data_IF_182403917671
#
_entry.id   IF_182403917671
#
_cell.length_a   1.000
_cell.length_b   1.000
_cell.length_c   1.000
_cell.angle_alpha   90.00
_cell.angle_beta   90.00
_cell.angle_gamma   90.00
#
_symmetry.space_group_name_H-M   'P 1'
#
loop_
_entity.id
_entity.type
_entity.pdbx_description
1 polymer ?
#
# COMPACT_ATOMS: atom_id res chain seq x y z
N UNK A 1 -21.50 -1.67 19.78
CA UNK A 1 -21.24 -0.86 19.25
C UNK A 1 -21.04 -0.67 17.91
N UNK A 2 -22.25 0.16 16.84
CA UNK A 2 -21.98 -0.31 15.74
C UNK A 2 -21.01 -0.29 14.62
N UNK A 3 -21.02 -1.38 14.15
CA UNK A 3 -19.99 -1.50 13.11
C UNK A 3 -19.97 -0.34 11.87
N UNK A 4 -19.65 0.86 12.11
CA UNK A 4 -19.40 1.95 10.59
C UNK A 4 -18.69 1.16 9.91
N UNK A 5 -19.62 0.21 8.72
CA UNK A 5 -18.93 -0.03 7.81
C UNK A 5 -18.65 1.04 6.69
N UNK A 6 -17.29 1.57 7.17
CA UNK A 6 -16.69 2.51 5.85
C UNK A 6 -16.81 1.73 4.22
N UNK A 7 -17.43 1.97 3.68
CA UNK A 7 -17.40 2.19 2.54
C UNK A 7 -16.16 1.59 1.74
N UNK A 8 -15.35 0.73 1.55
CA UNK A 8 -14.38 0.43 0.73
C UNK A 8 -15.04 0.67 -0.85
N UNK A 9 -14.73 1.56 -1.33
CA UNK A 9 -14.99 1.71 -2.95
C UNK A 9 -13.33 1.24 -3.49
N UNK A 10 -13.98 0.01 -4.13
CA UNK A 10 -13.26 -0.66 -5.36
C UNK A 10 -12.91 0.72 -6.53
N UNK A 11 -11.68 0.93 -6.33
CA UNK A 11 -11.16 2.53 -7.54
C UNK A 11 -10.04 1.74 -8.58
N UNK A 12 -10.31 2.82 -9.35
CA UNK A 12 -9.21 2.28 -10.83
C UNK A 12 -8.19 2.46 -10.43
N UNK A 13 -6.91 1.67 -10.80
CA UNK A 13 -5.84 1.85 -9.61
C UNK A 13 -4.63 0.51 -10.27
N UNK A 14 -3.53 0.88 -9.56
CA UNK A 14 -2.66 -0.35 -9.54
C UNK A 14 -1.58 -0.26 -8.98
N UNK A 15 -1.53 -1.39 -8.68
CA UNK A 15 -0.46 -2.23 -7.19
C UNK A 15 0.52 -3.05 -8.24
N UNK A 16 1.89 -2.49 -7.39
CA UNK A 16 3.17 -3.66 -8.31
C UNK A 16 4.42 -3.62 -6.98
N UNK A 17 4.60 -4.64 -7.02
CA UNK A 17 6.38 -4.88 -6.18
C UNK A 17 7.28 -6.01 -6.80
N UNK A 18 8.77 -5.85 -7.11
CA UNK A 18 9.22 -7.23 -6.91
C UNK A 18 9.51 -7.31 -5.57
N UNK A 19 9.30 -8.71 -4.92
CA UNK A 19 9.68 -9.62 -3.86
C UNK A 19 10.80 -10.49 -4.02
N UNK A 20 12.00 -10.26 -3.56
CA UNK A 20 13.37 -10.74 -3.45
C UNK A 20 13.70 -11.69 -1.96
N UNK A 21 13.18 -13.07 -2.18
CA UNK A 21 13.47 -13.99 -0.92
C UNK A 21 14.48 -14.71 -1.03
N UNK A 22 14.40 -15.71 -0.28
CA UNK A 22 15.58 -16.65 -0.43
C UNK A 22 15.00 -17.70 -1.62
N UNK A 23 13.78 -17.91 -1.95
CA UNK A 23 13.54 -18.76 -3.06
C UNK A 23 13.65 -17.93 -4.50
N UNK A 24 13.90 -16.51 -4.41
CA UNK A 24 14.60 -15.80 -5.64
C UNK A 24 13.09 -14.86 -5.87
N UNK A 25 13.27 -14.14 -6.79
CA UNK A 25 12.53 -12.98 -7.75
C UNK A 25 10.94 -13.65 -7.58
N UNK A 26 10.45 -12.73 -7.09
CA UNK A 26 8.68 -12.59 -7.14
C UNK A 26 7.78 -10.91 -7.59
N UNK A 27 6.88 -11.46 -8.63
CA UNK A 27 6.69 -9.90 -8.78
C UNK A 27 5.42 -10.13 -8.62
N UNK A 28 5.09 -8.92 -7.72
CA UNK A 28 3.48 -8.99 -7.23
C UNK A 28 2.68 -7.94 -8.21
N UNK A 29 1.54 -7.97 -9.05
CA UNK A 29 0.56 -7.44 -9.39
C UNK A 29 -0.63 -7.34 -9.50
N UNK A 30 -1.08 -6.14 -8.77
CA UNK A 30 -2.97 -6.16 -8.88
C UNK A 30 -3.40 -4.86 -9.95
N UNK A 31 -3.55 -4.93 -10.85
CA UNK A 31 -4.50 -4.08 -11.60
C UNK A 31 -5.70 -3.64 -12.00
N UNK A 32 -6.38 -4.23 -10.64
CA UNK A 32 -8.12 -4.61 -10.34
C UNK A 32 -8.12 -5.53 -8.88
N UNK A 33 -8.87 -4.55 -8.20
CA UNK A 33 -8.83 -4.62 -6.96
C UNK A 33 -8.29 -4.10 -5.84
N UNK A 34 -7.80 -2.78 -6.71
CA UNK A 34 -6.91 -1.78 -5.34
C UNK A 34 -8.59 -1.66 -4.40
N UNK A 35 -7.93 -1.12 -3.54
CA UNK A 35 -9.44 -0.83 -2.78
C UNK A 35 -8.98 0.40 -1.79
N UNK A 36 -9.70 1.56 -1.86
CA UNK A 36 -9.97 2.46 -0.82
C UNK A 36 -10.30 3.04 -0.01
N UNK A 37 -10.02 2.86 1.07
CA UNK A 37 -11.50 3.21 2.13
C UNK A 37 -10.42 4.65 3.36
N UNK A 38 -10.72 4.95 4.30
CA UNK A 38 -10.51 5.93 5.31
C UNK A 38 -11.47 5.66 6.90
N UNK A 39 -9.82 5.26 7.52
CA UNK A 39 -10.05 4.42 9.07
C UNK A 39 -9.61 5.85 10.09
N UNK A 40 -10.36 6.01 10.83
CA UNK A 40 -10.32 7.09 11.88
C UNK A 40 -9.32 8.14 11.18
N UNK A 41 -9.23 8.82 10.45
CA UNK A 41 -9.08 9.53 9.86
C UNK A 41 -7.54 9.31 8.51
N UNK A 42 -6.73 7.73 8.73
CA UNK A 42 -5.88 7.55 8.20
C UNK A 42 -6.45 6.80 6.92
N UNK A 43 -5.83 7.15 5.47
CA UNK A 43 -6.26 6.42 4.29
C UNK A 43 -5.62 5.33 4.37
N UNK A 44 -6.59 4.36 3.78
CA UNK A 44 -5.67 2.72 3.96
C UNK A 44 -5.66 2.73 2.11
N UNK A 45 -4.67 1.99 1.92
CA UNK A 45 -4.77 1.55 0.77
C UNK A 45 -4.51 -0.16 0.40
N UNK A 46 -5.27 -0.90 -0.46
CA UNK A 46 -5.30 -2.60 -0.26
C UNK A 46 -4.87 -2.88 -1.28
N UNK A 47 -4.27 -3.86 -1.38
CA UNK A 47 -3.66 -4.55 -2.69
C UNK A 47 -3.50 -5.66 -2.35
N UNK A 48 -4.80 -7.03 -2.13
CA UNK A 48 -4.45 -8.25 -2.34
C UNK A 48 -4.55 -8.74 -3.97
N UNK A 49 -3.87 -10.15 -3.68
CA UNK A 49 -3.94 -11.05 -5.00
C UNK A 49 -4.32 -12.43 -4.63
N UNK A 50 -4.88 -13.08 -5.53
CA UNK A 50 -5.75 -14.38 -5.06
C UNK A 50 -4.68 -15.57 -4.47
N UNK A 51 -3.80 -15.20 -4.28
CA UNK A 51 -2.55 -16.13 -4.13
C UNK A 51 -2.06 -16.20 -2.56
N UNK A 52 -2.69 -15.18 -2.01
CA UNK A 52 -2.75 -14.77 -0.17
C UNK A 52 -1.58 -13.90 -0.21
N UNK A 53 -0.50 -13.15 -1.05
CA UNK A 53 -0.03 -11.74 -0.89
C UNK A 53 -0.68 -10.73 -1.01
N UNK A 54 -0.72 -9.41 0.13
CA UNK A 54 -1.16 -8.40 -0.04
C UNK A 54 -0.45 -7.45 0.13
N UNK A 55 -0.60 -6.11 0.02
CA UNK A 55 0.09 -5.00 0.46
C UNK A 55 -0.94 -4.14 0.87
N UNK A 56 -0.72 -3.19 1.94
CA UNK A 56 -1.15 -2.46 2.68
C UNK A 56 -0.66 -0.92 2.67
N UNK A 57 -0.78 0.21 2.06
CA UNK A 57 -0.51 1.42 2.65
C UNK A 57 -1.36 2.19 2.99
N UNK A 58 -0.70 3.05 4.38
CA UNK A 58 -1.43 3.45 5.54
C UNK A 58 -0.55 5.20 5.23
N UNK A 59 -1.68 6.08 5.28
CA UNK A 59 -1.34 7.48 5.09
C UNK A 59 -1.92 8.18 5.85
N UNK A 60 -1.46 9.26 6.51
CA UNK A 60 -1.82 10.21 7.68
C UNK A 60 -2.83 11.39 7.08
N UNK A 61 -3.62 11.58 7.63
CA UNK A 61 -5.20 12.57 6.91
C UNK A 61 -4.17 13.70 6.44
N UNK A 62 -3.32 14.04 6.80
CA UNK A 62 -3.03 15.70 6.60
C UNK A 62 -1.50 15.42 5.57
N UNK A 63 -1.38 14.31 4.87
CA UNK A 63 0.07 13.78 3.79
C UNK A 63 -0.07 14.30 2.90
N UNK A 64 1.15 15.15 2.42
CA UNK A 64 1.31 16.05 1.51
C UNK A 64 2.23 14.95 0.48
N UNK A 65 2.25 15.55 -1.09
CA UNK A 65 3.45 15.15 -1.42
C UNK A 65 5.17 15.35 -1.09
N UNK A 66 5.24 14.43 -1.16
CA UNK A 66 7.14 14.30 -0.73
C UNK A 66 7.63 13.06 -1.17
N UNK A 67 8.63 12.70 0.06
CA UNK A 67 9.80 11.77 -0.11
C UNK A 67 10.20 11.29 1.51
N UNK A 68 9.03 10.10 2.19
CA UNK A 68 9.19 10.25 3.59
C UNK A 68 10.10 8.19 3.49
N UNK A 69 10.88 8.71 4.50
CA UNK A 69 11.52 6.87 5.34
C UNK A 69 10.78 6.51 6.09
N UNK A 70 10.28 5.20 5.88
CA UNK A 70 9.62 3.95 6.30
C UNK A 70 10.44 4.21 7.69
N UNK A 71 9.25 3.83 8.68
CA UNK A 71 9.93 3.64 10.31
C UNK A 71 8.59 2.93 10.63
N UNK A 72 8.74 2.83 12.07
CA UNK A 72 7.50 2.41 12.46
C UNK A 72 6.28 3.21 12.83
N UNK A 73 5.07 3.02 12.68
CA UNK A 73 4.15 3.86 12.34
C UNK A 73 3.72 4.75 11.20
N UNK A 74 3.51 6.27 10.59
CA UNK A 74 3.01 6.21 9.70
C UNK A 74 4.26 7.30 9.19
N UNK A 75 3.66 7.60 8.05
CA UNK A 75 3.30 6.38 6.73
C UNK A 75 4.07 5.08 6.49
N UNK A 76 3.30 4.10 6.04
CA UNK A 76 3.82 2.91 6.17
C UNK A 76 2.82 2.09 5.29
N UNK A 77 3.85 0.99 4.40
CA UNK A 77 3.50 0.41 3.39
C UNK A 77 3.88 -1.24 4.41
N UNK A 78 2.70 -1.81 4.88
CA UNK A 78 2.80 -3.30 5.26
C UNK A 78 2.84 -4.52 4.45
N UNK A 79 3.74 -5.40 4.16
CA UNK A 79 3.69 -6.81 3.40
C UNK A 79 3.19 -7.68 3.91
N UNK A 80 2.26 -8.22 3.48
CA UNK A 80 1.19 -10.16 3.86
C UNK A 80 1.70 -10.45 3.23
N UNK A 81 1.96 -11.41 4.00
CA UNK A 81 2.29 -13.23 2.68
C UNK A 81 1.31 -14.24 4.17
N UNK A 82 0.67 -15.09 3.76
CA UNK A 82 0.19 -16.24 3.86
C UNK A 82 -1.07 -15.03 5.25
N UNK A 83 -0.51 -15.72 6.60
CA UNK A 83 -0.69 -15.15 7.39
C UNK A 83 -0.16 -14.11 8.59
N UNK A 84 0.96 -13.43 8.37
CA UNK A 84 1.84 -12.81 8.60
C UNK A 84 1.66 -11.46 8.14
N UNK A 85 1.85 -10.38 8.43
CA UNK A 85 1.98 -8.80 8.54
C UNK A 85 3.41 -8.35 8.99
N UNK A 86 4.23 -7.83 7.81
CA UNK A 86 5.28 -6.89 8.65
C UNK A 86 5.45 -5.51 7.45
N UNK A 87 5.62 -4.68 8.28
CA UNK A 87 5.90 -2.87 7.83
C UNK A 87 7.19 -3.16 7.40
N UNK A 88 7.43 -2.60 6.04
CA UNK A 88 8.88 -2.48 5.76
C UNK A 88 9.43 -1.24 5.94
N UNK A 89 10.27 -2.06 7.50
CA UNK A 89 11.62 -1.03 8.00
C UNK A 89 12.50 -1.82 8.24
N UNK A 90 13.87 -1.46 8.49
CA UNK A 90 14.27 -0.39 8.75
C UNK A 90 14.83 -0.10 6.89
N UNK A 91 14.98 1.25 6.44
CA UNK A 91 15.41 1.68 5.14
C UNK A 91 14.30 1.49 4.31
N UNK A 92 13.47 1.47 4.40
CA UNK A 92 12.27 1.60 3.44
C UNK A 92 12.03 3.16 2.95
N UNK A 93 11.96 3.27 1.36
CA UNK A 93 10.90 4.63 1.48
C UNK A 93 9.93 4.92 0.84
N UNK A 94 9.38 5.93 0.83
CA UNK A 94 7.55 6.33 0.21
C UNK A 94 8.30 7.44 -0.62
N UNK A 95 7.91 7.57 -2.03
CA UNK A 95 7.97 8.94 -2.67
C UNK A 95 6.36 9.13 -2.97
N UNK A 96 5.93 9.85 -2.91
CA UNK A 96 4.63 9.97 -2.39
C UNK A 96 3.74 11.43 -3.67
N UNK A 97 2.82 11.29 -4.34
CA UNK A 97 2.23 12.33 -5.35
C UNK A 97 1.24 11.86 -4.51
N UNK A 98 0.26 13.13 -3.89
CA UNK A 98 -0.89 13.46 -3.83
C UNK A 98 -1.57 14.56 -4.37
N UNK A 99 -2.60 14.05 -5.50
CA UNK A 99 -3.73 15.19 -5.93
C UNK A 99 -5.16 14.95 -5.04
N UNK A 100 -6.03 15.22 -5.93
CA UNK A 100 -7.00 16.39 -4.86
C UNK A 100 -8.25 14.91 -5.41
N UNK A 101 -9.57 14.88 -4.01
CA UNK A 101 -10.16 13.53 -4.18
C UNK A 101 -9.85 12.16 -4.00
N UNK A 102 -8.62 12.41 -2.68
CA UNK A 102 -7.68 10.90 -2.55
C UNK A 102 -7.25 10.13 -3.58
N UNK A 103 -6.45 10.82 -4.57
CA UNK A 103 -5.50 10.41 -5.93
C UNK A 103 -4.74 10.07 -5.12
N UNK A 104 -3.61 9.21 -5.29
CA UNK A 104 -2.60 8.66 -5.14
C UNK A 104 -1.41 7.98 -5.72
N UNK A 105 -0.30 8.50 -6.27
CA UNK A 105 0.71 7.86 -6.67
C UNK A 105 2.12 7.62 -5.81
N UNK A 106 2.18 6.56 -6.18
CA UNK A 106 3.71 6.56 -4.71
C UNK A 106 4.08 5.29 -5.63
N UNK A 107 5.43 5.37 -5.01
CA UNK A 107 6.65 4.43 -5.51
C UNK A 107 7.58 4.04 -3.79
N UNK A 108 7.77 2.63 -3.68
CA UNK A 108 8.47 2.66 -2.59
C UNK A 108 9.14 1.44 -2.74
N UNK A 109 10.36 1.11 -1.92
CA UNK A 109 11.08 0.30 -1.58
C UNK A 109 11.03 0.16 0.32
N UNK A 110 11.29 -1.41 0.68
CA UNK A 110 11.76 -1.88 1.32
C UNK A 110 12.26 -2.90 1.97
N UNK A 111 12.28 -3.61 3.07
CA UNK A 111 12.24 -5.16 4.11
C UNK A 111 11.05 -5.26 5.03
N UNK A 112 10.63 -6.19 4.64
CA UNK A 112 10.02 -5.91 5.82
C UNK A 112 10.80 -7.03 6.92
N UNK A 113 9.83 -7.54 8.61
CA UNK A 113 10.68 -8.10 9.30
C UNK A 113 11.15 -9.40 9.14
N UNK A 114 10.61 -10.26 8.22
CA UNK A 114 11.29 -11.49 7.61
C UNK A 114 12.62 -11.80 6.59
N UNK A 115 12.91 -10.56 6.30
CA UNK A 115 14.18 -9.77 5.30
C UNK A 115 13.74 -10.23 4.09
N UNK A 116 12.38 -10.44 3.54
CA UNK A 116 12.13 -10.05 2.09
C UNK A 116 12.17 -8.85 1.24
N UNK A 117 13.25 -8.50 0.81
CA UNK A 117 13.34 -6.81 0.14
C UNK A 117 12.27 -6.84 -0.93
N UNK A 118 11.82 -5.48 -1.11
CA UNK A 118 10.61 -5.28 -1.82
C UNK A 118 11.48 -3.87 -2.54
N UNK A 119 11.20 -4.13 -3.87
CA UNK A 119 11.55 -3.23 -5.07
C UNK A 119 10.59 -2.98 -5.87
N UNK A 120 11.09 -2.10 -6.95
CA UNK A 120 9.95 -1.10 -7.89
C UNK A 120 8.52 -1.52 -7.52
N UNK A 121 8.17 -1.29 -6.37
CA UNK A 121 7.04 -0.98 -5.30
C UNK A 121 6.71 0.47 -5.85
N UNK A 122 4.86 0.26 -6.36
CA UNK A 122 4.64 0.96 -7.10
C UNK A 122 2.95 1.06 -7.50
N UNK A 123 2.20 2.36 -6.24
CA UNK A 123 0.81 2.07 -6.75
C UNK A 123 0.45 3.78 -7.28
N UNK A 124 -1.14 2.94 -8.03
CA UNK A 124 -1.25 4.29 -8.26
C UNK A 124 -3.27 3.87 -7.84
N UNK A 125 -4.01 5.49 -7.31
CA UNK A 125 -5.17 5.23 -6.96
C UNK A 125 -5.95 6.53 -7.83
N UNK A 126 -6.80 5.92 -9.09
CA UNK A 126 -7.59 6.98 -9.53
C UNK A 126 -8.61 7.58 -8.91
N UNK A 127 -9.20 8.34 -9.16
CA UNK A 127 -10.61 9.17 -8.99
C UNK A 127 -11.74 8.18 -9.08
N UNK A 128 -12.43 8.12 -8.28
CA UNK A 128 -13.36 7.10 -8.25
C UNK A 128 -14.55 7.51 -9.53
N UNK A 129 -14.56 7.08 -10.60
CA UNK A 129 -15.03 7.39 -11.99
C UNK A 129 -16.90 7.50 -11.33
N UNK A 130 -17.40 8.42 -11.02
CA UNK A 130 -18.56 8.91 -10.76
C UNK A 130 -19.75 8.64 -12.39
N UNK A 131 -20.07 7.39 -12.38
CA UNK A 131 -20.74 6.92 -13.22
C UNK A 131 -22.53 7.83 -12.55
#
# INVERSE_FOLDING_TARGET
MKKEFLMSSNRSGHFSADLITAGGRQAFHVATGVHYFVREGVHCIEASNDQGEAFLVYLPAEIETGIFQLQLGLPSVIHVTGSTEAELYPLGTLELTVGGDAQFDGRFTGTDANGIVVENGSFRLEHEAVT
#
